data_IF_314280443151
#
_entry.id   IF_314280443151
#
_cell.length_a   1.000
_cell.length_b   1.000
_cell.length_c   1.000
_cell.angle_alpha   90.00
_cell.angle_beta   90.00
_cell.angle_gamma   90.00
#
_symmetry.space_group_name_H-M   'P 1'
#
loop_
_entity.id
_entity.type
_entity.pdbx_description
1 polymer ?
#
# COMPACT_ATOMS: atom_id res chain seq x y z
N UNK A 1 17.72 -4.66 -15.76
CA UNK A 1 16.11 -5.10 -16.62
C UNK A 1 15.27 -4.21 -16.16
N UNK A 2 14.28 -3.37 -16.97
CA UNK A 2 13.29 -2.74 -16.85
C UNK A 2 12.17 -2.89 -15.79
N UNK A 3 11.95 -2.04 -15.18
CA UNK A 3 10.94 -1.76 -13.93
C UNK A 3 9.86 -1.64 -14.28
N UNK A 4 9.25 -3.00 -14.29
CA UNK A 4 7.36 -3.03 -14.88
C UNK A 4 6.98 -2.39 -13.81
N UNK A 5 6.52 -1.31 -13.67
CA UNK A 5 5.46 -0.58 -12.93
C UNK A 5 4.66 0.52 -13.57
N UNK A 6 3.50 1.14 -12.67
CA UNK A 6 2.91 2.23 -13.20
C UNK A 6 1.51 1.88 -14.44
N UNK A 7 1.52 2.70 -14.99
CA UNK A 7 0.48 2.83 -16.31
C UNK A 7 0.43 1.22 -16.62
N UNK A 8 1.42 0.63 -16.34
CA UNK A 8 1.19 -0.74 -17.87
C UNK A 8 0.80 -1.78 -16.48
N UNK A 9 0.80 -1.53 -15.17
CA UNK A 9 0.60 -2.82 -13.83
C UNK A 9 -0.58 -1.47 -12.94
N UNK A 10 -0.72 -0.74 -13.97
CA UNK A 10 -1.77 0.10 -12.82
C UNK A 10 -3.60 -0.92 -12.92
N UNK A 11 -3.81 -1.78 -14.10
CA UNK A 11 -4.99 -2.70 -13.49
C UNK A 11 -5.27 -3.67 -12.55
N UNK A 12 -3.89 -3.93 -12.31
CA UNK A 12 -3.61 -4.71 -10.81
C UNK A 12 -3.46 -4.60 -9.68
N UNK A 13 -2.71 -3.50 -9.51
CA UNK A 13 -2.21 -2.49 -9.00
C UNK A 13 -3.17 -1.69 -7.85
N UNK A 14 -3.72 -1.56 -8.63
CA UNK A 14 -5.09 -0.88 -8.46
C UNK A 14 -6.44 -1.26 -7.38
N UNK A 15 -6.45 -2.23 -7.87
CA UNK A 15 -7.39 -3.32 -6.82
C UNK A 15 -6.65 -3.59 -5.84
N UNK A 16 -5.18 -4.29 -5.87
CA UNK A 16 -4.54 -4.74 -4.69
C UNK A 16 -4.46 -3.52 -3.33
N UNK A 17 -4.07 -2.72 -3.44
CA UNK A 17 -4.36 -1.31 -2.95
C UNK A 17 -5.73 -1.06 -2.05
N UNK A 18 -6.92 -1.24 -3.01
CA UNK A 18 -7.84 -0.88 -2.76
C UNK A 18 -8.63 -2.06 -2.03
N UNK A 19 -8.44 -3.50 -2.47
CA UNK A 19 -8.67 -4.24 -1.69
C UNK A 19 -7.92 -5.01 0.11
N UNK A 20 -6.63 -4.50 -0.38
CA UNK A 20 -5.91 -4.26 1.42
C UNK A 20 -6.76 -3.03 2.44
N UNK A 21 -7.22 -2.10 1.61
CA UNK A 21 -8.03 -0.90 2.69
C UNK A 21 -9.16 -1.28 2.93
N UNK A 22 -10.00 -2.02 1.83
CA UNK A 22 -11.22 -2.62 2.35
C UNK A 22 -11.10 -3.79 3.48
N UNK A 23 -9.90 -4.34 3.40
CA UNK A 23 -9.20 -5.34 4.50
C UNK A 23 -9.11 -4.68 5.89
N UNK A 24 -8.18 -3.60 5.85
CA UNK A 24 -7.86 -3.01 6.93
C UNK A 24 -9.18 -2.35 7.42
N UNK A 25 -9.89 -1.93 7.24
CA UNK A 25 -11.35 -1.00 7.39
C UNK A 25 -12.21 -2.09 7.94
N UNK A 26 -12.29 -3.43 7.50
CA UNK A 26 -12.90 -4.53 8.40
C UNK A 26 -11.80 -4.76 9.67
N UNK A 27 -10.94 -4.78 9.62
CA UNK A 27 -10.15 -5.00 11.11
C UNK A 27 -10.66 -4.31 11.71
N UNK A 28 -10.56 -2.60 11.71
CA UNK A 28 -10.99 -2.10 12.12
C UNK A 28 -12.12 -1.61 12.94
N UNK A 29 -13.61 -2.26 12.02
CA UNK A 29 -14.90 -2.35 12.56
C UNK A 29 -14.39 -3.75 13.69
N UNK A 30 -14.03 -4.92 13.12
CA UNK A 30 -14.08 -6.09 14.58
C UNK A 30 -12.90 -5.77 15.28
N UNK A 31 -12.27 -4.99 15.59
CA UNK A 31 -11.22 -4.49 16.68
C UNK A 31 -11.15 -3.39 17.16
N UNK A 32 -11.19 -2.87 18.56
CA UNK A 32 -11.35 -1.68 19.35
C UNK A 32 -9.64 -1.08 19.01
N UNK A 33 -9.46 0.14 18.94
CA UNK A 33 -7.89 1.03 19.22
C UNK A 33 -7.31 0.21 19.91
N UNK A 34 -7.82 -0.39 20.93
CA UNK A 34 -6.87 -0.59 22.15
C UNK A 34 -6.41 -2.52 21.80
N UNK A 35 -7.22 -2.87 21.39
CA UNK A 35 -6.85 -4.26 20.71
C UNK A 35 -5.94 -4.43 19.51
N UNK A 36 -6.23 -3.55 18.43
CA UNK A 36 -5.72 -2.96 17.39
C UNK A 36 -3.98 -3.06 17.80
N UNK A 37 -3.71 -2.31 18.69
CA UNK A 37 -2.20 -2.18 20.03
C UNK A 37 -1.88 -3.36 20.79
N UNK A 38 -2.84 -4.04 20.73
CA UNK A 38 -2.75 -5.48 21.91
C UNK A 38 -1.31 -6.10 21.04
N UNK A 39 -0.67 -6.81 21.66
CA UNK A 39 0.00 -7.95 21.42
C UNK A 39 -0.20 -9.22 20.77
N UNK A 40 -0.90 -9.31 18.99
CA UNK A 40 -1.08 -10.63 18.80
C UNK A 40 -0.02 -11.92 18.51
N UNK A 41 0.81 -11.40 18.69
CA UNK A 41 2.43 -12.31 19.02
C UNK A 41 3.49 -11.67 19.52
N UNK A 42 3.20 -12.18 21.08
CA UNK A 42 3.64 -11.47 22.37
C UNK A 42 5.25 -11.84 21.94
N UNK A 43 5.71 -12.90 21.21
CA UNK A 43 7.20 -13.47 21.35
C UNK A 43 7.95 -12.54 20.24
N UNK A 44 7.52 -12.44 19.64
CA UNK A 44 7.73 -11.32 18.87
C UNK A 44 7.66 -9.57 18.08
N UNK A 45 6.78 -9.72 19.76
CA UNK A 45 6.42 -7.93 19.68
C UNK A 45 5.51 -7.47 18.85
N UNK A 46 4.83 -8.02 17.94
CA UNK A 46 4.34 -7.67 16.83
C UNK A 46 2.66 -7.40 17.47
N UNK A 47 2.13 -6.06 17.48
CA UNK A 47 1.11 -6.13 17.63
C UNK A 47 -0.51 -6.52 16.50
N UNK A 48 -1.72 -6.52 16.65
CA UNK A 48 -2.61 -6.76 15.65
C UNK A 48 -2.77 -5.72 14.45
N UNK A 49 -2.35 -4.87 15.04
CA UNK A 49 -2.19 -3.95 13.54
C UNK A 49 -1.41 -3.80 12.74
N UNK A 50 -0.02 -4.67 13.23
CA UNK A 50 1.32 -5.01 12.69
C UNK A 50 0.79 -6.58 12.19
N UNK A 51 0.72 -7.34 12.32
CA UNK A 51 0.53 -8.19 12.21
C UNK A 51 -0.57 -8.51 10.94
N UNK A 52 -1.73 -7.72 10.27
CA UNK A 52 -2.45 -7.30 9.08
C UNK A 52 -1.72 -7.12 8.21
N UNK A 53 -0.54 -5.95 8.35
CA UNK A 53 0.76 -6.00 7.05
C UNK A 53 2.01 -7.16 6.88
N UNK A 54 2.05 -7.55 7.86
CA UNK A 54 3.28 -8.65 8.12
C UNK A 54 2.35 -9.58 6.81
N UNK A 55 1.18 -10.27 7.37
CA UNK A 55 0.36 -11.12 6.65
C UNK A 55 0.61 -10.81 5.32
N UNK A 56 -0.09 -9.37 4.77
CA UNK A 56 0.28 -9.35 3.47
C UNK A 56 1.78 -9.18 3.05
N UNK A 57 2.79 -8.83 3.27
CA UNK A 57 4.08 -9.14 2.91
C UNK A 57 4.44 -10.84 3.21
N UNK A 58 3.98 -11.54 3.85
CA UNK A 58 4.73 -12.60 3.78
C UNK A 58 4.19 -13.15 2.52
N UNK A 59 2.76 -13.10 2.28
CA UNK A 59 2.27 -13.96 0.91
C UNK A 59 3.32 -13.37 -0.21
N UNK A 60 3.85 -12.49 -0.32
CA UNK A 60 4.92 -11.96 -1.57
C UNK A 60 5.94 -11.92 -0.95
N UNK A 61 6.56 -13.13 -0.16
CA UNK A 61 8.02 -13.33 0.57
C UNK A 61 8.44 -14.35 -0.58
N UNK A 62 9.25 -14.10 -2.00
CA UNK A 62 9.45 -14.84 -2.87
C UNK A 62 10.62 -14.37 -3.13
N UNK A 63 12.18 -15.73 -3.76
CA UNK A 63 13.15 -15.18 -4.55
C UNK A 63 12.52 -14.61 -5.59
N UNK A 64 12.62 -13.67 -6.26
CA UNK A 64 12.09 -13.45 -7.48
C UNK A 64 13.51 -14.64 -8.47
N UNK A 65 12.56 -15.56 -9.14
CA UNK A 65 12.77 -16.22 -10.26
C UNK A 65 11.94 -15.30 -11.43
N UNK A 66 12.67 -14.59 -12.35
CA UNK A 66 12.41 -13.67 -13.55
C UNK A 66 12.26 -14.82 -14.20
N UNK A 67 10.97 -15.66 -14.38
CA UNK A 67 10.55 -16.94 -15.39
C UNK A 67 10.17 -16.04 -16.19
N UNK A 68 9.80 -16.51 -17.99
CA UNK A 68 8.90 -16.53 -18.84
C UNK A 68 7.46 -16.02 -18.36
N UNK A 69 7.27 -16.71 -17.16
CA UNK A 69 6.03 -16.94 -16.90
C UNK A 69 5.42 -15.14 -16.70
N UNK A 70 6.38 -14.45 -16.31
CA UNK A 70 5.90 -13.35 -15.49
C UNK A 70 6.12 -11.90 -16.81
N UNK A 71 6.21 -12.37 -18.21
CA UNK A 71 6.04 -11.82 -19.14
C UNK A 71 4.62 -11.10 -19.53
N UNK A 72 3.81 -12.27 -19.12
CA UNK A 72 1.88 -11.68 -18.87
C UNK A 72 1.48 -11.60 -17.26
N UNK A 73 2.46 -11.08 -17.03
CA UNK A 73 1.80 -11.16 -15.08
C UNK A 73 1.33 -9.04 -15.46
N UNK A 74 0.12 -8.49 -15.04
CA UNK A 74 -0.08 -7.30 -15.24
C UNK A 74 0.28 -6.79 -14.23
N UNK A 75 0.94 -7.38 -12.90
CA UNK A 75 1.07 -7.06 -11.64
C UNK A 75 2.44 -6.38 -11.40
N UNK A 76 3.16 -5.39 -10.99
CA UNK A 76 4.09 -5.18 -10.67
C UNK A 76 4.84 -6.34 -9.97
N UNK A 77 6.63 -6.62 -9.83
CA UNK A 77 7.24 -7.22 -9.16
C UNK A 77 6.94 -7.13 -7.68
N UNK A 78 6.87 -8.23 -6.48
CA UNK A 78 6.26 -8.15 -5.82
C UNK A 78 7.10 -7.17 -4.20
N UNK A 79 8.06 -7.11 -4.39
CA UNK A 79 8.90 -5.77 -3.87
C UNK A 79 8.19 -4.36 -3.97
N UNK A 80 7.81 -3.94 -4.97
CA UNK A 80 7.12 -2.52 -4.99
C UNK A 80 5.62 -2.73 -4.89
N UNK A 81 5.03 -3.81 -5.38
CA UNK A 81 3.95 -3.95 -4.95
C UNK A 81 3.52 -4.05 -3.42
N UNK A 82 4.50 -4.85 -2.70
CA UNK A 82 4.35 -4.34 -1.23
C UNK A 82 4.88 -3.32 -0.44
N UNK A 83 5.82 -2.69 -1.15
CA UNK A 83 6.36 -1.17 -0.52
C UNK A 83 5.13 -0.13 -1.40
N UNK A 84 4.69 -0.25 -2.59
CA UNK A 84 3.92 0.56 -3.07
C UNK A 84 2.24 0.86 -2.79
N UNK A 85 2.25 -0.47 -2.13
CA UNK A 85 1.10 -0.67 -1.09
C UNK A 85 0.75 0.24 0.35
N UNK A 86 1.72 -0.01 0.95
CA UNK A 86 1.99 -0.22 2.32
C UNK A 86 2.53 1.35 2.23
N UNK A 87 2.73 2.26 1.53
CA UNK A 87 2.97 4.08 1.42
C UNK A 87 2.13 4.68 1.10
N UNK A 88 0.72 3.80 0.74
CA UNK A 88 -0.22 4.60 0.25
C UNK A 88 -1.14 4.49 1.38
N UNK A 89 -0.85 3.56 1.93
CA UNK A 89 -1.94 3.01 3.66
C UNK A 89 -1.20 4.45 4.78
N UNK A 90 -2.12 5.54 5.26
CA UNK A 90 -1.47 5.67 6.74
C UNK A 90 -1.66 5.17 7.79
N UNK A 91 -2.63 4.05 7.84
CA UNK A 91 -2.41 3.09 8.88
C UNK A 91 -1.46 2.02 9.31
N UNK A 92 -0.29 1.81 7.91
CA UNK A 92 0.56 1.66 7.84
C UNK A 92 1.87 2.11 9.09
N UNK A 93 1.99 3.52 8.67
CA UNK A 93 2.38 4.58 9.30
C UNK A 93 2.31 4.59 10.87
N UNK A 94 0.91 4.59 11.35
CA UNK A 94 0.58 4.36 12.35
C UNK A 94 0.86 3.19 13.12
N UNK A 95 1.05 1.81 12.33
CA UNK A 95 1.24 0.47 13.33
C UNK A 95 2.35 0.45 13.51
N UNK A 96 3.28 0.98 12.58
CA UNK A 96 4.94 0.87 12.61
C UNK A 96 5.78 1.98 13.67
N UNK A 97 4.88 3.32 13.41
CA UNK A 97 5.36 4.06 14.35
C UNK A 97 6.51 4.53 13.68
N UNK A 98 5.97 5.23 11.98
CA UNK A 98 6.77 5.80 10.77
C UNK A 98 6.56 7.19 10.84
N UNK A 99 7.88 7.96 10.60
CA UNK A 99 8.21 9.62 11.36
C UNK A 99 7.98 9.99 9.79
N UNK A 100 7.84 10.90 9.21
CA UNK A 100 7.91 12.01 7.79
C UNK A 100 9.33 12.06 7.86
N UNK A 101 10.26 12.06 6.59
CA UNK A 101 11.28 12.13 5.96
C UNK A 101 11.64 10.29 6.40
N UNK A 102 10.75 9.11 6.51
CA UNK A 102 11.48 7.98 6.09
C UNK A 102 10.98 6.75 5.07
N UNK A 103 11.72 6.05 4.73
CA UNK A 103 11.31 5.80 3.60
C UNK A 103 10.51 5.44 2.72
N UNK A 104 9.20 4.89 4.36
CA UNK A 104 7.63 4.03 3.88
C UNK A 104 7.27 4.80 5.07
N UNK A 105 6.97 6.24 4.84
CA UNK A 105 6.08 7.08 5.72
C UNK A 105 5.09 7.19 4.53
N UNK A 106 3.99 6.87 4.55
CA UNK A 106 2.45 7.51 4.03
C UNK A 106 2.19 8.63 4.52
N UNK A 107 2.19 9.60 3.94
CA UNK A 107 1.74 11.08 3.89
C UNK A 107 0.51 10.89 3.89
N UNK A 108 -0.62 11.61 5.09
CA UNK A 108 -2.10 11.24 4.82
C UNK A 108 -2.48 12.40 3.40
N UNK A 109 -1.60 13.35 2.97
CA UNK A 109 -2.28 14.00 1.94
C UNK A 109 -1.98 14.13 0.35
N UNK A 110 -0.86 12.48 0.74
CA UNK A 110 -0.12 12.17 -0.40
C UNK A 110 -0.48 10.71 -1.21
N UNK A 111 -1.75 10.32 -0.42
CA UNK A 111 -2.37 8.76 -0.59
C UNK A 111 -3.55 9.31 -1.63
N UNK A 112 -3.07 8.04 -2.51
CA UNK A 112 -4.46 7.70 -4.03
C UNK A 112 -5.49 7.03 -3.50
N UNK A 113 -6.83 7.62 -3.56
CA UNK A 113 -7.88 7.04 -3.11
C UNK A 113 -8.45 6.76 -4.97
N UNK A 114 -8.70 5.66 -4.83
CA UNK A 114 -9.20 5.11 -6.73
C UNK A 114 -10.87 5.25 -6.63
N UNK A 115 -11.42 4.52 -5.61
CA UNK A 115 -13.19 4.64 -5.08
C UNK A 115 -13.69 5.14 -4.10
N UNK A 116 -15.14 5.09 -4.16
CA UNK A 116 -15.57 5.73 -2.87
C UNK A 116 -15.65 7.03 -3.00
N UNK A 117 -16.52 8.06 -1.96
CA UNK A 117 -16.64 9.34 -2.01
C UNK A 117 -14.91 9.86 -1.88
N UNK A 118 -13.98 9.76 -1.42
CA UNK A 118 -12.50 10.23 -1.34
C UNK A 118 -11.75 10.05 -2.35
N UNK A 119 -12.48 9.41 -3.49
CA UNK A 119 -11.38 9.17 -4.78
C UNK A 119 -11.01 9.85 -4.79
N UNK A 120 -9.62 10.68 -5.73
CA UNK A 120 -8.53 11.68 -5.79
C UNK A 120 -8.61 11.94 -7.06
N UNK A 121 -9.57 11.16 -7.85
CA UNK A 121 -10.32 11.99 -9.21
C UNK A 121 -10.45 12.89 -9.52
N UNK A 122 -11.49 13.58 -8.80
CA UNK A 122 -12.20 15.06 -8.54
C UNK A 122 -11.55 15.81 -8.01
N UNK A 123 -9.90 15.30 -7.35
CA UNK A 123 -8.95 16.67 -7.08
C UNK A 123 -7.83 16.53 -8.29
N UNK A 124 -7.72 15.44 -9.51
CA UNK A 124 -6.43 15.61 -10.52
C UNK A 124 -6.64 16.67 -11.60
N UNK A 125 -7.85 17.48 -11.93
CA UNK A 125 -7.97 18.41 -12.48
C UNK A 125 -6.58 20.01 -12.15
N UNK A 126 -6.43 19.76 -10.45
CA UNK A 126 -5.31 20.93 -10.00
C UNK A 126 -3.89 20.71 -9.95
N UNK A 127 -3.96 19.31 -9.90
CA UNK A 127 -2.46 18.89 -9.80
C UNK A 127 -1.97 18.40 -11.17
N UNK A 128 -2.76 17.79 -12.42
CA UNK A 128 -2.08 18.01 -13.72
C UNK A 128 -2.02 19.17 -13.75
N UNK A 129 -2.51 20.09 -13.96
CA UNK A 129 -1.98 21.41 -14.80
C UNK A 129 -1.02 22.07 -13.94
N UNK A 130 -0.38 22.02 -12.95
CA UNK A 130 1.13 22.69 -12.73
C UNK A 130 1.87 22.06 -12.76
N UNK A 131 1.76 20.98 -13.63
CA UNK A 131 3.09 20.13 -14.58
C UNK A 131 3.47 20.81 -16.24
N UNK A 132 2.34 21.76 -16.63
CA UNK A 132 2.45 22.60 -18.06
C UNK A 132 2.94 23.82 -17.77
N UNK A 133 3.78 24.43 -16.99
CA UNK A 133 3.90 25.55 -17.16
C UNK A 133 5.61 25.30 -16.63
N UNK A 134 6.26 25.06 -17.38
CA UNK A 134 7.88 25.86 -17.58
C UNK A 134 8.17 25.67 -18.84
N UNK A 135 8.75 27.32 -19.45
CA UNK A 135 8.88 28.07 -20.38
C UNK A 135 10.58 27.04 -20.56
#
# INVERSE_FOLDING_TARGET
GECQSGQVTFSEDAPDLEGMRAAYDLLKMTFTNRQLKDMEYPDLGITTAQSFFYSFAMQRCGAIQWTSLFQNDGHSPDYIRVNGIVSQMPEFSDAFGCQAGEAIFSEPDGVCYLFGNKSTGGRQSRLMRQGNTAN
#
